data_IF_894594061696
#
_entry.id   IF_894594061696
#
_cell.length_a   1.000
_cell.length_b   1.000
_cell.length_c   1.000
_cell.angle_alpha   90.00
_cell.angle_beta   90.00
_cell.angle_gamma   90.00
#
_symmetry.space_group_name_H-M   'P 1'
#
loop_
_entity.id
_entity.type
_entity.pdbx_description
1 polymer ?
#
# COMPACT_ATOMS: atom_id res chain seq x y z
N UNK A 1 15.90 12.57 0.19
CA UNK A 1 15.22 11.65 1.31
C UNK A 1 16.29 10.73 1.30
N UNK A 2 17.30 10.32 2.15
CA UNK A 2 18.30 9.03 1.79
C UNK A 2 17.10 7.76 1.27
N UNK A 3 17.80 6.66 0.85
CA UNK A 3 17.46 5.59 0.38
C UNK A 3 15.81 6.17 -1.03
N UNK A 4 15.08 6.99 -0.94
CA UNK A 4 14.10 7.36 -2.40
C UNK A 4 15.07 7.23 -3.12
N UNK A 5 14.12 6.64 -3.75
CA UNK A 5 14.66 6.66 -5.61
C UNK A 5 12.89 7.28 -5.99
N UNK A 6 13.02 7.69 -6.96
CA UNK A 6 12.13 8.33 -7.97
C UNK A 6 12.14 8.25 -9.29
N UNK A 7 11.50 7.29 -10.11
CA UNK A 7 11.69 7.43 -11.67
C UNK A 7 9.97 7.48 -12.01
N UNK A 8 9.45 7.19 -13.54
CA UNK A 8 8.66 7.43 -14.39
C UNK A 8 7.47 6.43 -14.07
N UNK A 9 7.78 5.29 -13.04
CA UNK A 9 6.82 4.32 -12.37
C UNK A 9 6.84 4.96 -10.94
N UNK A 10 7.32 6.36 -9.95
CA UNK A 10 6.54 7.02 -8.86
C UNK A 10 7.88 6.55 -7.71
N UNK A 11 7.28 7.06 -6.64
CA UNK A 11 8.41 6.56 -5.28
C UNK A 11 8.25 5.84 -4.63
N UNK A 12 9.60 5.10 -4.76
CA UNK A 12 10.14 3.77 -4.41
C UNK A 12 10.97 4.12 -3.37
N UNK A 13 11.02 2.88 -2.34
CA UNK A 13 12.07 2.85 -1.25
C UNK A 13 13.10 1.77 -1.82
N UNK A 14 13.66 1.63 -1.56
CA UNK A 14 15.19 0.79 -2.22
C UNK A 14 16.17 0.48 -1.17
N UNK A 15 16.25 -1.08 -0.57
CA UNK A 15 17.06 -1.86 0.72
C UNK A 15 17.85 -2.88 -0.01
N UNK A 16 18.51 -3.99 1.03
CA UNK A 16 19.03 -5.21 0.43
C UNK A 16 17.63 -5.79 0.47
N UNK A 17 17.70 -6.86 -0.98
CA UNK A 17 16.07 -7.28 -0.72
C UNK A 17 14.51 -6.80 -0.53
N UNK A 18 15.14 -5.23 -0.79
CA UNK A 18 13.89 -4.49 -0.35
C UNK A 18 13.58 -3.33 -1.80
N UNK A 19 12.34 -3.78 -2.18
CA UNK A 19 12.16 -2.93 -3.21
C UNK A 19 10.76 -2.23 -3.07
N UNK A 20 10.45 -1.36 -2.77
CA UNK A 20 8.69 -0.74 -2.06
C UNK A 20 8.24 0.59 -2.67
N UNK A 21 7.42 0.37 -4.20
CA UNK A 21 7.02 1.56 -4.38
C UNK A 21 5.23 1.60 -3.97
N UNK A 22 4.77 2.74 -4.48
CA UNK A 22 3.08 3.35 -4.38
C UNK A 22 3.27 4.29 -5.29
N UNK A 23 1.86 3.80 -5.37
CA UNK A 23 1.12 5.14 -6.82
C UNK A 23 -0.58 5.60 -5.87
N UNK A 24 -0.80 6.92 -6.78
CA UNK A 24 -2.21 6.82 -6.06
C UNK A 24 -2.90 6.34 -7.44
N UNK A 25 -3.53 5.31 -7.37
CA UNK A 25 -4.76 4.94 -9.09
C UNK A 25 -6.04 5.49 -8.73
N UNK A 26 -7.26 5.63 -9.99
CA UNK A 26 -8.44 5.45 -9.97
C UNK A 26 -9.16 4.60 -8.55
N UNK A 27 -8.45 3.44 -8.43
CA UNK A 27 -8.87 2.36 -7.40
C UNK A 27 -8.46 2.79 -6.14
N UNK A 28 -7.76 3.59 -5.89
CA UNK A 28 -6.85 3.88 -4.58
C UNK A 28 -5.34 3.64 -4.54
N UNK A 29 -4.76 3.86 -3.09
CA UNK A 29 -3.62 3.82 -3.04
C UNK A 29 -3.29 2.04 -3.09
N UNK A 30 -2.07 2.08 -4.61
CA UNK A 30 -1.45 0.36 -4.62
C UNK A 30 -0.01 0.68 -3.90
N UNK A 31 0.04 -0.49 -3.65
CA UNK A 31 1.17 -0.50 -2.82
C UNK A 31 2.16 -1.98 -3.12
N UNK A 32 3.32 -1.95 -3.97
CA UNK A 32 3.79 -3.27 -3.96
C UNK A 32 5.57 -3.04 -4.40
N UNK A 33 5.91 -4.08 -4.74
CA UNK A 33 6.97 -4.21 -4.58
C UNK A 33 7.56 -5.94 -4.28
N UNK A 34 8.72 -6.15 -3.87
CA UNK A 34 9.89 -6.72 -3.32
C UNK A 34 10.18 -6.87 -2.34
N UNK A 35 9.74 -7.25 -1.07
CA UNK A 35 9.91 -7.83 0.48
C UNK A 35 9.94 -9.18 0.73
N UNK A 36 11.12 -9.57 2.47
CA UNK A 36 10.44 -11.07 2.60
C UNK A 36 8.57 -11.09 2.92
N UNK A 37 8.44 -12.11 2.82
CA UNK A 37 7.02 -12.15 2.88
C UNK A 37 6.33 -12.39 4.18
N UNK A 38 7.41 -12.85 5.44
CA UNK A 38 7.16 -12.37 6.58
C UNK A 38 6.70 -11.05 6.96
N UNK A 39 7.36 -9.79 6.61
CA UNK A 39 7.59 -8.73 6.78
C UNK A 39 6.31 -8.14 5.75
N UNK A 40 6.24 -8.26 4.66
CA UNK A 40 5.06 -7.84 4.32
C UNK A 40 3.69 -8.25 4.86
N UNK A 41 3.59 -9.66 5.13
CA UNK A 41 2.41 -9.86 5.41
C UNK A 41 1.98 -9.30 7.08
N UNK A 42 2.79 -8.98 7.92
CA UNK A 42 2.50 -8.64 9.03
C UNK A 42 2.86 -6.76 8.74
N UNK A 43 3.60 -6.09 7.90
CA UNK A 43 3.52 -4.93 7.51
C UNK A 43 1.82 -4.22 7.38
N UNK A 44 2.05 -5.00 6.05
CA UNK A 44 0.82 -4.59 5.51
C UNK A 44 -0.76 -4.97 5.90
N UNK A 45 -0.67 -5.84 7.03
CA UNK A 45 -2.25 -6.28 8.06
C UNK A 45 -1.93 -5.06 9.14
N UNK A 46 -1.09 -4.60 9.32
CA UNK A 46 -0.73 -3.45 10.71
C UNK A 46 -1.06 -2.23 9.68
N UNK A 47 -0.61 -1.79 8.41
CA UNK A 47 -1.07 -0.25 7.98
C UNK A 47 -2.69 -0.90 7.57
N UNK A 48 -3.43 -1.73 7.26
CA UNK A 48 -4.85 -1.90 7.29
C UNK A 48 -5.68 -1.93 8.55
N UNK A 49 -5.60 -2.41 9.41
CA UNK A 49 -5.65 -2.43 11.05
C UNK A 49 -6.15 -0.73 11.43
N UNK A 50 -4.68 -0.35 11.41
CA UNK A 50 -4.41 1.04 11.77
C UNK A 50 -5.63 2.09 10.84
N UNK A 51 -5.73 2.37 9.45
CA UNK A 51 -6.13 3.00 8.58
C UNK A 51 -8.02 2.84 9.08
N UNK A 52 -8.42 1.24 9.36
CA UNK A 52 -9.50 0.67 9.17
C UNK A 52 -9.72 1.52 10.87
N UNK A 53 -9.31 1.27 11.88
CA UNK A 53 -9.59 1.84 13.27
C UNK A 53 -9.19 3.63 12.94
N UNK A 54 -8.62 4.02 12.51
CA UNK A 54 -8.87 5.78 11.82
C UNK A 54 -9.77 6.31 11.13
N UNK A 55 -10.37 5.37 10.15
CA UNK A 55 -11.34 5.66 9.08
C UNK A 55 -12.41 5.66 9.31
N UNK A 56 -12.71 4.74 10.43
CA UNK A 56 -14.43 3.92 10.76
C UNK A 56 -14.80 2.84 9.34
N UNK A 57 -14.28 2.40 8.50
CA UNK A 57 -14.27 1.51 7.65
C UNK A 57 -12.92 0.49 7.21
N UNK A 58 -13.49 -0.46 6.75
CA UNK A 58 -12.78 -1.63 6.58
C UNK A 58 -11.89 -1.31 5.18
N UNK A 59 -10.84 -1.68 5.49
CA UNK A 59 -9.76 -0.92 4.31
C UNK A 59 -9.20 -2.82 3.77
N UNK A 60 -8.98 -2.72 2.32
CA UNK A 60 -9.05 -4.20 1.50
C UNK A 60 -9.06 -3.89 -0.29
N UNK A 61 -9.01 -5.15 -0.36
CA UNK A 61 -8.63 -5.44 -1.81
C UNK A 61 -10.55 -5.51 -2.63
N UNK A 62 -10.71 -4.96 -3.66
CA UNK A 62 -12.27 -5.26 -3.71
C UNK A 62 -12.78 -6.71 -4.24
N UNK A 63 -11.17 -7.41 -4.97
CA UNK A 63 -11.38 -8.92 -5.01
C UNK A 63 -11.79 -9.61 -3.66
N UNK A 64 -11.06 -9.20 -2.76
CA UNK A 64 -11.65 -9.82 -1.26
C UNK A 64 -13.20 -9.75 -0.76
N UNK A 65 -13.87 -8.54 -1.35
CA UNK A 65 -15.15 -8.10 -1.07
C UNK A 65 -14.82 -7.38 -0.51
N UNK A 66 -13.93 -6.53 -0.37
CA UNK A 66 -14.41 -4.95 0.42
C UNK A 66 -14.62 -3.80 -0.40
N UNK A 67 -15.77 -3.11 0.43
CA UNK A 67 -16.34 -1.98 -0.95
C UNK A 67 -15.77 -0.53 -1.13
N UNK A 68 -15.97 0.08 -2.11
CA UNK A 68 -15.13 1.65 -1.83
C UNK A 68 -16.23 2.42 -1.17
N UNK A 69 -15.90 2.82 0.10
CA UNK A 69 -16.84 3.71 0.65
C UNK A 69 -17.09 5.22 0.12
N UNK A 70 -16.16 5.67 -0.83
CA UNK A 70 -15.85 6.82 -1.72
C UNK A 70 -16.08 6.55 -3.03
N UNK A 71 -16.80 6.62 -3.73
CA UNK A 71 -16.93 7.15 -5.01
C UNK A 71 -16.00 8.39 -5.24
N UNK A 72 -15.59 8.74 -5.75
CA UNK A 72 -14.85 10.18 -6.20
C UNK A 72 -15.62 10.48 -7.97
N UNK A 73 -16.38 10.30 -8.17
CA UNK A 73 -17.47 10.26 -9.41
C UNK A 73 -17.79 11.75 -9.65
#
# INVERSE_FOLDING_TARGET
>A
MPYWIGDDNGPCWKGDNIDLWASVEPSGIQIAGEMPEDIWDKWYQDLRDKLTEALGYEIGEPEDGYKFKYDWS
#
